data_IF_779211649909
#
_entry.id   IF_779211649909
#
_cell.length_a   1.000
_cell.length_b   1.000
_cell.length_c   1.000
_cell.angle_alpha   90.00
_cell.angle_beta   90.00
_cell.angle_gamma   90.00
#
_symmetry.space_group_name_H-M   'P 1'
#
loop_
_entity.id
_entity.type
_entity.pdbx_description
1 polymer ?
#
# COMPACT_ATOMS: atom_id res chain seq x y z
N UNK A 1 -6.58 -11.63 30.39
CA UNK A 1 -6.48 -11.59 30.09
C UNK A 1 -6.17 -10.62 29.21
N UNK A 2 -6.15 -10.69 29.08
CA UNK A 2 -6.42 -10.57 28.32
C UNK A 2 -6.24 -9.79 27.83
N UNK A 3 -5.83 -9.12 27.72
CA UNK A 3 -5.46 -8.19 27.55
C UNK A 3 -4.82 -8.18 26.57
N UNK A 4 -4.44 -8.78 26.21
CA UNK A 4 -4.14 -8.99 24.74
C UNK A 4 -5.05 -8.50 23.76
N UNK A 5 -6.02 -8.56 24.03
CA UNK A 5 -6.78 -8.59 23.32
C UNK A 5 -6.68 -7.49 22.12
N UNK A 6 -6.15 -6.27 22.83
CA UNK A 6 -6.28 -5.34 21.75
C UNK A 6 -5.10 -5.20 21.06
N UNK A 7 -3.97 -6.49 21.25
CA UNK A 7 -3.35 -6.36 19.99
C UNK A 7 -3.74 -6.56 18.04
N UNK A 8 -4.69 -6.58 18.10
CA UNK A 8 -5.44 -6.85 17.15
C UNK A 8 -5.60 -5.16 16.37
N UNK A 9 -6.08 -4.43 17.22
CA UNK A 9 -6.62 -2.82 16.98
C UNK A 9 -4.54 -2.36 16.64
N UNK A 10 -4.00 -2.65 17.42
CA UNK A 10 -2.55 -2.04 17.62
C UNK A 10 -1.79 -2.64 16.37
N UNK A 11 -1.94 -3.62 15.91
CA UNK A 11 -1.81 -4.08 14.50
C UNK A 11 -1.88 -3.66 13.65
N UNK A 12 -2.94 -3.52 13.62
CA UNK A 12 -4.25 -2.37 12.10
C UNK A 12 -3.62 -1.18 11.95
N UNK A 13 -3.66 -0.62 13.03
CA UNK A 13 -2.86 1.03 13.40
C UNK A 13 -1.71 1.00 12.71
N UNK A 14 -0.79 -0.18 13.15
CA UNK A 14 0.80 -0.16 12.83
C UNK A 14 0.63 -0.28 10.85
N UNK A 15 -0.30 -1.35 10.90
CA UNK A 15 0.07 -1.71 9.10
C UNK A 15 -0.72 -0.54 8.25
N UNK A 16 -1.35 0.45 8.67
CA UNK A 16 -1.93 0.89 8.04
C UNK A 16 -1.11 2.45 8.05
N UNK A 17 -0.84 2.79 8.89
CA UNK A 17 0.41 3.81 8.91
C UNK A 17 1.76 2.96 8.00
N UNK A 18 2.03 2.11 8.28
CA UNK A 18 3.31 1.80 7.33
C UNK A 18 2.68 1.96 5.65
N UNK A 19 1.27 1.28 5.41
CA UNK A 19 0.71 1.35 3.96
C UNK A 19 0.64 2.87 3.25
N UNK A 20 0.19 3.65 4.59
CA UNK A 20 0.17 4.53 4.24
C UNK A 20 1.73 5.53 3.99
N UNK A 21 2.56 5.37 4.91
CA UNK A 21 3.67 5.85 4.43
C UNK A 21 4.11 5.47 3.31
N UNK A 22 4.28 4.37 3.24
CA UNK A 22 4.74 3.72 1.47
C UNK A 22 3.90 3.96 -0.12
N UNK A 23 2.40 4.05 0.36
CA UNK A 23 2.00 5.15 -0.40
C UNK A 23 2.70 6.50 -0.54
N UNK A 24 2.85 7.46 0.46
CA UNK A 24 3.18 8.40 -0.13
C UNK A 24 4.68 8.23 -0.72
N UNK A 25 5.71 7.63 -0.07
CA UNK A 25 6.72 7.12 -0.89
C UNK A 25 6.59 6.59 -2.73
N UNK A 26 5.39 5.93 -2.67
CA UNK A 26 5.70 6.18 -3.99
C UNK A 26 5.37 7.22 -5.00
N UNK A 27 4.29 7.93 -4.32
CA UNK A 27 3.94 9.34 -5.19
C UNK A 27 4.99 9.58 -5.73
N UNK A 28 5.54 10.08 -5.02
CA UNK A 28 7.63 10.57 -4.78
C UNK A 28 7.88 10.18 -6.17
N UNK A 29 8.11 8.74 -5.91
CA UNK A 29 8.66 8.28 -7.01
C UNK A 29 7.91 8.65 -8.50
N UNK A 30 6.76 8.80 -8.06
CA UNK A 30 5.86 8.78 -9.63
C UNK A 30 6.48 9.67 -10.14
N UNK A 31 6.19 10.69 -9.41
CA UNK A 31 6.39 12.31 -9.76
C UNK A 31 7.66 12.46 -10.35
N UNK A 32 8.81 11.93 -10.05
CA UNK A 32 10.30 11.32 -10.56
C UNK A 32 10.09 10.55 -11.41
N UNK A 33 9.18 10.17 -12.01
CA UNK A 33 9.10 9.58 -13.42
C UNK A 33 9.67 7.94 -12.93
N UNK A 34 9.57 7.48 -11.85
CA UNK A 34 10.54 6.38 -11.63
C UNK A 34 9.17 5.02 -11.07
N UNK A 35 8.67 5.27 -12.52
CA UNK A 35 7.21 4.55 -12.56
C UNK A 35 7.54 2.69 -11.76
N UNK A 36 8.71 2.29 -12.46
CA UNK A 36 9.04 1.06 -11.82
C UNK A 36 9.01 0.69 -9.87
N UNK A 37 9.67 2.05 -9.29
CA UNK A 37 9.56 1.72 -7.95
C UNK A 37 8.35 2.03 -7.31
N UNK A 38 7.70 3.33 -8.14
CA UNK A 38 6.50 3.61 -7.27
C UNK A 38 5.30 2.30 -7.38
N UNK A 39 5.79 1.35 -8.48
CA UNK A 39 4.85 0.37 -8.42
C UNK A 39 5.20 -0.50 -7.18
N UNK A 40 6.66 -1.19 -7.08
CA UNK A 40 7.08 -2.05 -5.84
C UNK A 40 6.55 -1.28 -4.52
N UNK A 41 6.63 0.05 -4.94
CA UNK A 41 5.94 0.60 -3.28
C UNK A 41 4.73 0.22 -2.93
N UNK A 42 3.83 0.70 -3.99
CA UNK A 42 2.51 0.39 -4.54
C UNK A 42 2.07 -1.34 -3.58
N UNK A 43 2.94 -2.52 -4.28
CA UNK A 43 2.73 -3.33 -3.52
C UNK A 43 2.96 -3.55 -2.56
N UNK A 44 4.50 -3.18 -1.47
CA UNK A 44 4.37 -3.15 -0.67
C UNK A 44 3.51 -2.80 0.56
N UNK A 45 2.87 -1.34 -0.26
CA UNK A 45 1.87 -0.70 0.63
C UNK A 45 0.46 -1.63 0.60
N UNK A 46 -0.08 -2.39 -0.47
CA UNK A 46 -1.03 -3.26 -0.81
C UNK A 46 -0.56 -4.52 0.02
N UNK A 47 0.31 -5.25 0.55
CA UNK A 47 0.71 -5.94 1.41
C UNK A 47 0.40 -5.50 2.76
N UNK A 48 0.74 -4.37 3.37
CA UNK A 48 0.44 -3.97 4.35
C UNK A 48 -0.40 -3.35 4.98
N UNK A 49 -1.87 -2.91 4.02
CA UNK A 49 -2.78 -2.72 4.28
C UNK A 49 -3.67 -4.31 4.48
N UNK A 50 -2.98 -5.06 3.32
CA UNK A 50 -4.04 -6.36 3.74
C UNK A 50 -3.63 -7.10 5.09
N UNK A 51 -2.78 -7.07 5.47
CA UNK A 51 -2.21 -7.32 6.88
C UNK A 51 -2.80 -6.73 8.01
N UNK A 52 -2.63 -5.87 7.94
CA UNK A 52 -3.87 -4.46 8.51
C UNK A 52 -5.52 -4.55 8.32
N UNK A 53 -5.72 -5.65 7.80
CA UNK A 53 -7.12 -6.25 7.30
C UNK A 53 -7.68 -4.21 6.83
N UNK A 54 -7.22 -3.81 6.69
CA UNK A 54 -7.30 -1.90 5.73
C UNK A 54 -8.02 -2.54 4.42
N UNK A 55 -9.25 -3.02 4.51
CA UNK A 55 -9.42 -3.56 3.47
C UNK A 55 -10.19 -2.38 1.99
N UNK A 56 -10.45 -1.00 2.57
CA UNK A 56 -10.44 0.48 1.42
C UNK A 56 -9.11 0.15 0.86
N UNK A 57 -8.59 0.99 2.20
CA UNK A 57 -6.96 1.01 1.36
C UNK A 57 -6.74 0.30 0.27
N UNK A 58 -6.61 -1.27 1.00
CA UNK A 58 -6.12 -2.10 0.15
C UNK A 58 -6.47 -2.08 -1.05
N UNK A 59 -8.09 -1.77 -1.66
CA UNK A 59 -8.63 -1.84 -2.74
C UNK A 59 -8.09 -0.85 -3.57
N UNK A 60 -7.85 0.40 -3.01
CA UNK A 60 -7.40 1.85 -3.68
C UNK A 60 -6.16 1.72 -3.83
N UNK A 61 -5.32 0.98 -3.16
CA UNK A 61 -3.69 0.55 -3.41
C UNK A 61 -3.86 -0.13 -5.04
N UNK A 62 -4.42 -1.29 -5.06
CA UNK A 62 -4.70 -1.92 -5.90
C UNK A 62 -5.07 -1.87 -7.41
N UNK A 63 -5.67 -0.73 -7.31
CA UNK A 63 -6.70 0.08 -8.05
C UNK A 63 -5.94 1.29 -9.10
N UNK A 64 -4.94 1.24 -7.61
CA UNK A 64 -3.90 2.63 -8.15
C UNK A 64 -2.88 1.91 -8.76
N UNK A 65 -2.53 0.91 -8.65
CA UNK A 65 -1.07 -0.41 -9.05
C UNK A 65 -1.63 -0.29 -10.63
N UNK A 66 -2.71 -0.93 -10.49
CA UNK A 66 -2.96 -1.59 -11.97
C UNK A 66 -3.32 -0.24 -12.78
N UNK A 67 -3.73 1.03 -12.57
CA UNK A 67 -3.89 2.33 -13.01
C UNK A 67 -2.52 2.87 -13.64
N UNK A 68 -1.39 2.68 -12.95
CA UNK A 68 -0.12 2.41 -13.06
C UNK A 68 0.19 1.83 -14.68
N UNK A 69 0.24 0.41 -14.02
CA UNK A 69 0.78 -0.57 -14.62
C UNK A 69 0.07 -0.20 -16.29
N UNK A 70 -1.19 -0.21 -16.35
CA UNK A 70 -1.55 -0.36 -17.45
C UNK A 70 -1.38 1.26 -18.33
N UNK A 71 -0.83 2.07 -17.90
CA UNK A 71 -0.72 3.32 -18.23
C UNK A 71 0.90 3.14 -18.89
N UNK A 72 1.67 3.09 -18.05
CA UNK A 72 3.25 2.92 -18.21
C UNK A 72 3.86 1.98 -18.96
N UNK A 73 3.08 0.52 -18.79
CA UNK A 73 3.99 -0.49 -18.57
C UNK A 73 3.04 -1.47 -19.56
N UNK A 74 1.98 -0.90 -20.27
CA UNK A 74 0.74 -1.77 -21.21
C UNK A 74 1.44 -2.40 -22.33
N UNK A 75 2.37 -2.23 -23.00
CA UNK A 75 3.36 -2.77 -23.86
C UNK A 75 3.76 -4.54 -23.17
N UNK A 76 3.84 -4.83 -22.47
CA UNK A 76 4.53 -5.51 -21.52
C UNK A 76 3.18 -7.24 -22.11
#
# INVERSE_FOLDING_TARGET
>A
MDKKIDTSKDFMAFYKKKGDYLVELSENHFKNKEYKKALELLNQAYSMYTKGKCTEEAENTKLKFQEIKQTYFKNE
#
